data_IF_253772439140
#
_entry.id   IF_253772439140
#
_cell.length_a   1.000
_cell.length_b   1.000
_cell.length_c   1.000
_cell.angle_alpha   90.00
_cell.angle_beta   90.00
_cell.angle_gamma   90.00
#
_symmetry.space_group_name_H-M   'P 1'
#
loop_
_entity.id
_entity.type
_entity.pdbx_description
1 polymer ?
#
# COMPACT_ATOMS: atom_id res chain seq x y z
N UNK A 1 7.36 -10.05 2.18
CA UNK A 1 8.32 -10.40 3.48
C UNK A 1 8.91 -9.06 4.12
N UNK A 2 8.49 -9.01 5.45
CA UNK A 2 8.84 -7.89 5.90
C UNK A 2 10.09 -7.63 6.15
N UNK A 3 11.01 -6.40 6.23
CA UNK A 3 12.46 -6.85 7.34
C UNK A 3 12.11 -5.50 7.68
N UNK A 4 12.02 -5.53 9.13
CA UNK A 4 11.94 -4.23 10.09
C UNK A 4 13.20 -3.73 10.79
N UNK A 5 14.13 -3.87 10.21
CA UNK A 5 16.00 -3.42 10.54
C UNK A 5 15.77 -2.23 9.22
N UNK A 6 15.23 -2.52 7.96
CA UNK A 6 15.30 -1.66 7.03
C UNK A 6 14.21 -1.07 6.53
N UNK A 7 12.92 -1.76 7.41
CA UNK A 7 11.81 -1.00 7.09
C UNK A 7 11.04 -1.14 5.50
N UNK A 8 11.75 -2.25 4.89
CA UNK A 8 11.31 -3.03 3.69
C UNK A 8 10.30 -3.59 3.82
N UNK A 9 9.58 -3.70 2.81
CA UNK A 9 8.79 -4.30 2.09
C UNK A 9 8.38 -4.99 0.69
N UNK A 10 8.42 -6.18 0.57
CA UNK A 10 8.16 -7.21 -0.91
C UNK A 10 7.25 -7.84 -0.63
N UNK A 11 6.02 -7.26 -1.68
CA UNK A 11 5.00 -8.07 -1.44
C UNK A 11 4.32 -8.28 -3.31
N UNK A 12 3.63 -9.03 -3.54
CA UNK A 12 2.81 -9.31 -5.06
C UNK A 12 1.09 -8.58 -4.21
N UNK A 13 1.11 -7.77 -5.69
CA UNK A 13 -0.33 -6.81 -5.75
C UNK A 13 -1.30 -7.45 -6.62
N UNK A 14 -1.92 -8.38 -6.53
CA UNK A 14 -2.97 -9.07 -6.87
C UNK A 14 -4.14 -8.13 -7.90
N UNK A 15 -4.16 -8.22 -9.15
CA UNK A 15 -5.00 -7.32 -10.12
C UNK A 15 -6.85 -7.39 -10.19
N UNK A 16 -7.09 -6.94 -9.99
CA UNK A 16 -8.77 -6.60 -9.94
C UNK A 16 -9.16 -7.43 -11.45
N UNK A 17 -8.49 -7.54 -12.81
CA UNK A 17 -8.94 -7.88 -13.59
C UNK A 17 -8.29 -9.01 -13.99
N UNK A 18 -7.98 -9.96 -13.05
CA UNK A 18 -7.18 -11.50 -13.26
C UNK A 18 -6.28 -11.26 -13.88
N UNK A 19 -5.10 -10.21 -14.04
CA UNK A 19 -4.10 -9.98 -14.57
C UNK A 19 -2.38 -10.90 -13.79
N UNK A 20 -1.52 -11.00 -14.27
CA UNK A 20 -0.62 -11.70 -12.87
C UNK A 20 -0.48 -10.69 -12.07
N UNK A 21 0.05 -11.46 -10.68
CA UNK A 21 0.32 -10.26 -10.08
C UNK A 21 1.65 -9.25 -10.23
N UNK A 22 1.65 -8.57 -9.70
CA UNK A 22 2.97 -7.16 -9.64
C UNK A 22 3.52 -7.24 -8.78
N UNK A 23 4.86 -7.53 -8.22
CA UNK A 23 5.66 -7.16 -7.56
C UNK A 23 5.69 -5.97 -6.84
N UNK A 24 5.96 -5.75 -5.81
CA UNK A 24 5.86 -4.74 -5.52
C UNK A 24 7.35 -4.56 -4.26
N UNK A 25 7.63 -3.37 -4.41
CA UNK A 25 8.91 -3.29 -3.54
C UNK A 25 8.63 -1.73 -2.75
N UNK A 26 8.75 -2.00 -1.60
CA UNK A 26 8.43 -0.41 -0.34
C UNK A 26 9.12 -0.43 0.49
N UNK A 27 9.26 0.83 0.64
CA UNK A 27 10.61 0.95 2.07
C UNK A 27 10.05 2.47 2.80
N UNK A 28 9.09 1.85 4.13
CA UNK A 28 8.72 3.18 4.88
C UNK A 28 8.14 2.62 6.02
N UNK A 29 7.18 3.39 6.24
CA UNK A 29 6.13 3.16 7.46
C UNK A 29 5.06 2.55 6.73
N UNK A 30 4.66 1.21 7.02
CA UNK A 30 3.28 0.60 6.83
C UNK A 30 2.33 1.43 7.15
N UNK A 31 0.68 1.06 7.03
CA UNK A 31 -0.22 1.33 7.37
C UNK A 31 -0.33 0.46 8.13
N UNK A 32 -0.86 0.72 9.54
CA UNK A 32 -1.32 -0.29 10.53
C UNK A 32 -2.91 -0.90 9.69
N UNK A 33 -3.48 -0.66 8.95
CA UNK A 33 -4.35 -1.10 8.81
C UNK A 33 -4.50 -2.16 7.06
N UNK A 34 -2.79 -2.13 6.62
CA UNK A 34 -1.94 -2.89 5.72
C UNK A 34 -2.05 -4.79 6.48
N UNK A 35 -3.05 -5.38 5.57
CA UNK A 35 -2.92 -6.87 6.17
C UNK A 35 -3.21 -7.30 4.61
N UNK A 36 -3.24 -9.02 4.58
CA UNK A 36 -3.54 -9.51 3.38
C UNK A 36 -4.93 -9.91 3.41
N UNK A 37 -5.30 -10.02 1.90
CA UNK A 37 -6.57 -9.90 1.64
C UNK A 37 -7.48 -8.93 1.19
N UNK A 38 -7.18 -7.60 1.52
CA UNK A 38 -7.74 -6.22 1.48
C UNK A 38 -7.14 -5.60 0.49
N UNK A 39 -7.70 -4.63 0.04
CA UNK A 39 -7.81 -3.70 -1.06
C UNK A 39 -6.92 -2.60 -0.86
N UNK A 40 -5.98 -2.19 -1.53
CA UNK A 40 -4.76 -1.50 -0.87
C UNK A 40 -4.69 -0.06 -2.41
N UNK A 41 -4.06 1.21 -2.53
CA UNK A 41 -4.18 1.81 -3.32
C UNK A 41 -2.27 1.74 -2.94
N UNK A 42 -1.76 1.83 -3.83
CA UNK A 42 0.29 1.66 -3.55
C UNK A 42 0.57 2.75 -5.04
N UNK A 43 1.14 3.94 -4.74
CA UNK A 43 1.70 4.77 -5.35
C UNK A 43 3.14 3.93 -5.67
N UNK A 44 3.68 4.56 -6.86
CA UNK A 44 5.51 4.39 -6.62
C UNK A 44 5.49 4.66 -8.33
N UNK A 45 6.93 4.00 -8.34
CA UNK A 45 7.55 4.05 -10.07
C UNK A 45 7.02 2.56 -10.62
N UNK A 46 6.93 2.42 -11.60
CA UNK A 46 6.35 1.21 -12.41
C UNK A 46 7.86 1.03 -13.63
N UNK A 47 8.21 0.02 -13.02
CA UNK A 47 9.71 -0.28 -13.99
C UNK A 47 9.60 -2.13 -14.42
N UNK A 48 9.70 -2.01 -15.47
CA UNK A 48 10.27 -3.64 -15.95
C UNK A 48 9.63 -5.03 -15.37
N UNK A 49 8.20 -4.72 -15.04
CA UNK A 49 7.00 -5.68 -14.42
C UNK A 49 6.99 -5.17 -12.62
N UNK A 50 7.86 -4.42 -12.45
CA UNK A 50 7.89 -4.05 -10.87
C UNK A 50 7.57 -2.39 -10.46
N UNK A 51 6.87 -2.78 -9.16
CA UNK A 51 6.71 -1.75 -8.67
C UNK A 51 7.57 -0.91 -7.40
N UNK A 52 8.24 0.10 -7.99
CA UNK A 52 8.47 0.48 -6.60
C UNK A 52 8.10 1.59 -5.94
N UNK A 53 7.14 1.02 -4.78
CA UNK A 53 6.28 1.71 -4.18
C UNK A 53 7.13 3.08 -2.97
N UNK A 54 6.23 3.60 -3.33
CA UNK A 54 6.57 5.30 -2.12
C UNK A 54 6.09 5.15 -1.12
N UNK A 55 4.81 5.19 -1.68
CA UNK A 55 3.31 5.24 -0.28
C UNK A 55 2.71 4.76 -0.67
N UNK A 56 2.33 3.54 0.46
CA UNK A 56 0.58 2.64 0.78
C UNK A 56 -0.59 3.13 1.31
N UNK A 57 -1.66 3.12 0.66
CA UNK A 57 -2.80 3.76 1.50
C UNK A 57 -4.30 2.54 1.19
N UNK A 58 -4.03 2.31 2.49
CA UNK A 58 -5.54 1.37 2.97
C UNK A 58 -6.33 2.03 2.93
N UNK A 59 -7.67 2.16 2.67
CA UNK A 59 -9.10 2.36 2.89
C UNK A 59 -9.43 1.89 4.72
N UNK A 60 -9.39 2.98 5.02
CA UNK A 60 -10.04 2.61 6.14
C UNK A 60 -11.64 2.82 5.93
N UNK A 61 -12.62 1.34 6.70
CA UNK A 61 -13.97 1.76 6.29
C UNK A 61 -14.57 3.17 7.30
N UNK A 62 -13.72 3.78 7.91
CA UNK A 62 -14.28 4.93 8.65
C UNK A 62 -13.04 5.91 8.73
N UNK A 63 -12.81 6.85 8.14
CA UNK A 63 -12.69 8.31 8.75
C UNK A 63 -12.78 9.38 7.30
N UNK A 64 -13.73 9.84 7.41
CA UNK A 64 -14.17 11.24 7.54
C UNK A 64 -14.59 11.98 8.50
N UNK A 65 -13.58 12.64 9.14
CA UNK A 65 -13.84 13.66 10.38
C UNK A 65 -13.77 14.97 9.28
N UNK A 66 -14.58 15.33 9.24
CA UNK A 66 -15.12 16.49 8.91
C UNK A 66 -14.17 17.31 9.67
N UNK A 67 -12.70 17.97 9.59
CA UNK A 67 -13.00 19.20 11.13
C UNK A 67 -13.51 19.88 11.33
N UNK A 68 -14.05 20.20 12.33
CA UNK A 68 -15.09 20.35 13.17
C UNK A 68 -14.45 22.09 12.98
N UNK A 69 -14.96 23.09 11.97
CA UNK A 69 -14.60 24.43 12.12
C UNK A 69 -15.36 24.91 13.13
N UNK A 70 -14.20 25.60 14.03
CA UNK A 70 -14.60 26.13 15.11
C UNK A 70 -15.12 27.51 14.67
N UNK A 71 -16.58 27.96 14.86
CA UNK A 71 -17.58 28.90 15.61
C UNK A 71 -18.29 28.46 16.51
#
# INVERSE_FOLDING_TARGET
RWDARTSELAFELARQDDSDPVPVAYRGILPDMFSEGREVVVEGRYQQGALTARQIMTSCPSKYEPAKAPS
#
